data_IF_630763501635
#
_entry.id   IF_630763501635
#
_cell.length_a   1.000
_cell.length_b   1.000
_cell.length_c   1.000
_cell.angle_alpha   90.00
_cell.angle_beta   90.00
_cell.angle_gamma   90.00
#
_symmetry.space_group_name_H-M   'P 1'
#
loop_
_entity.id
_entity.type
_entity.pdbx_description
1 polymer ?
#
# COMPACT_ATOMS: atom_id res chain seq x y z
N UNK A 1 2.31 13.47 -8.62
CA UNK A 1 2.86 14.34 -7.89
C UNK A 1 1.80 15.08 -6.81
N UNK A 2 0.62 15.60 -7.04
CA UNK A 2 -0.14 15.68 -5.85
C UNK A 2 0.00 15.50 -4.52
N UNK A 3 0.16 13.68 -4.31
CA UNK A 3 -0.08 13.26 -2.85
C UNK A 3 1.66 14.06 -2.10
N UNK A 4 2.66 13.63 -3.12
CA UNK A 4 3.76 14.25 -2.49
C UNK A 4 3.96 15.70 -1.92
N UNK A 5 3.47 16.60 -2.68
CA UNK A 5 3.52 17.90 -2.99
C UNK A 5 2.07 18.48 -1.76
N UNK A 6 0.81 17.48 -1.11
CA UNK A 6 0.23 17.31 -0.27
C UNK A 6 0.96 17.32 1.09
N UNK A 7 2.19 16.21 1.06
CA UNK A 7 2.94 15.87 1.84
C UNK A 7 4.11 16.31 2.04
N UNK A 8 4.72 17.29 1.44
CA UNK A 8 5.56 18.11 1.83
C UNK A 8 6.39 18.87 2.65
N UNK A 9 5.53 19.09 3.79
CA UNK A 9 5.86 19.34 4.95
C UNK A 9 6.38 18.24 6.26
N UNK A 10 6.07 16.83 5.80
CA UNK A 10 6.50 15.53 6.27
C UNK A 10 7.54 15.16 5.88
N UNK A 11 8.72 14.30 6.78
CA UNK A 11 9.65 13.90 6.39
C UNK A 11 9.66 12.75 5.64
N UNK A 12 10.90 11.95 4.93
CA UNK A 12 10.92 10.65 3.68
C UNK A 12 10.04 9.61 4.14
N UNK A 13 10.38 9.38 5.15
CA UNK A 13 9.69 8.32 6.43
C UNK A 13 8.61 8.39 6.38
N UNK A 14 7.75 9.69 6.85
CA UNK A 14 6.38 9.91 7.59
C UNK A 14 5.35 9.59 6.00
N UNK A 15 5.96 10.17 4.76
CA UNK A 15 5.36 9.93 3.88
C UNK A 15 5.16 9.08 3.31
N UNK A 16 6.37 7.60 3.51
CA UNK A 16 5.76 6.80 3.05
C UNK A 16 4.87 5.72 4.14
N UNK A 17 5.08 6.14 5.23
CA UNK A 17 4.24 5.51 6.42
C UNK A 17 2.31 5.92 6.09
N UNK A 18 2.40 7.26 5.89
CA UNK A 18 1.21 7.68 5.79
C UNK A 18 0.23 7.55 4.53
N UNK A 19 0.98 7.06 3.42
CA UNK A 19 0.78 6.27 2.46
C UNK A 19 0.30 4.88 2.35
N UNK A 20 1.48 3.99 3.01
CA UNK A 20 0.59 2.91 4.12
C UNK A 20 -0.69 3.03 4.40
N UNK A 21 -0.81 4.00 5.67
CA UNK A 21 -1.61 4.23 6.10
C UNK A 21 -3.16 4.47 5.57
N UNK A 22 -3.04 4.96 4.55
CA UNK A 22 -4.11 5.14 3.92
C UNK A 22 -4.20 3.77 2.79
N UNK A 23 -3.57 3.50 2.31
CA UNK A 23 -3.88 2.15 1.82
C UNK A 23 -4.43 0.99 2.43
N UNK A 24 -3.69 0.80 3.73
CA UNK A 24 -4.42 -0.44 4.46
C UNK A 24 -5.65 -0.13 4.96
N UNK A 25 -6.55 1.39 5.25
CA UNK A 25 -8.05 2.02 5.54
C UNK A 25 -8.54 1.20 4.16
N UNK A 26 -8.17 1.73 2.88
CA UNK A 26 -9.00 1.73 1.84
C UNK A 26 -9.25 0.06 1.42
N UNK A 27 -7.56 -0.80 1.76
CA UNK A 27 -7.95 -2.35 1.33
C UNK A 27 -8.60 -2.89 2.58
N UNK A 28 -8.73 -2.83 3.63
CA UNK A 28 -9.03 -3.64 4.76
C UNK A 28 -10.26 -2.96 4.85
N UNK A 29 -11.52 -2.15 4.43
CA UNK A 29 -12.86 -2.30 4.11
C UNK A 29 -13.11 -3.58 3.52
N UNK A 30 -12.51 -3.24 1.86
CA UNK A 30 -12.46 -4.46 1.47
C UNK A 30 -12.23 -5.95 1.36
N UNK A 31 -11.40 -6.38 2.42
CA UNK A 31 -10.67 -7.30 2.20
C UNK A 31 -11.79 -7.98 3.14
N UNK A 32 -12.29 -7.24 4.51
CA UNK A 32 -13.61 -7.35 5.62
C UNK A 32 -14.72 -8.20 4.46
N UNK A 33 -15.39 -7.42 3.40
CA UNK A 33 -16.01 -7.82 2.35
C UNK A 33 -15.99 -9.03 1.86
N UNK A 34 -14.91 -9.40 1.77
CA UNK A 34 -14.49 -10.48 0.58
C UNK A 34 -14.42 -11.67 1.26
N UNK A 35 -14.15 -11.43 2.62
CA UNK A 35 -13.46 -12.58 3.55
C UNK A 35 -15.10 -13.21 4.18
N UNK A 36 -16.10 -12.87 4.33
CA UNK A 36 -17.40 -12.73 4.99
C UNK A 36 -18.40 -13.20 4.23
N UNK A 37 -17.96 -13.05 3.05
CA UNK A 37 -18.88 -13.57 1.70
C UNK A 37 -19.39 -14.81 2.19
N UNK A 38 -18.63 -15.60 2.24
CA UNK A 38 -19.17 -17.06 2.24
C UNK A 38 -19.80 -17.87 3.24
N UNK A 39 -19.76 -16.53 4.53
CA UNK A 39 -20.27 -17.38 5.66
C UNK A 39 -21.52 -16.24 6.24
N UNK A 40 -21.41 -14.89 6.16
CA UNK A 40 -22.78 -14.15 6.50
C UNK A 40 -24.04 -13.60 4.96
N UNK A 41 -24.99 -14.08 5.39
CA UNK A 41 -26.23 -13.36 4.72
C UNK A 41 -26.18 -11.82 4.24
N UNK A 42 -25.48 -11.05 5.22
CA UNK A 42 -25.32 -9.61 5.19
C UNK A 42 -24.28 -9.04 4.08
N UNK A 43 -22.91 -10.11 4.24
CA UNK A 43 -22.05 -9.66 3.52
C UNK A 43 -22.62 -10.43 1.76
N UNK A 44 -22.91 -11.10 1.67
CA UNK A 44 -23.82 -11.56 0.33
C UNK A 44 -24.93 -10.05 -0.31
N UNK A 45 -25.61 -10.25 0.88
CA UNK A 45 -26.40 -9.00 -0.18
C UNK A 45 -25.62 -7.33 0.22
N UNK A 46 -24.37 -7.09 1.15
CA UNK A 46 -23.56 -6.14 0.43
C UNK A 46 -23.04 -6.22 -0.78
N UNK A 47 -22.75 -7.57 -1.02
CA UNK A 47 -21.65 -7.51 -1.95
C UNK A 47 -22.54 -7.41 -3.56
N UNK A 48 -24.17 -8.06 -3.37
CA UNK A 48 -25.14 -7.66 -4.69
C UNK A 48 -24.92 -6.25 -4.48
N UNK A 49 -25.15 -5.08 -3.20
CA UNK A 49 -25.72 -4.06 -3.31
C UNK A 49 -24.31 -2.63 -3.65
N UNK A 50 -22.85 -3.74 -3.74
CA UNK A 50 -21.51 -3.33 -4.49
C UNK A 50 -21.29 -3.42 -5.65
N UNK A 51 -22.42 -4.24 -6.01
CA UNK A 51 -22.07 -4.52 -7.82
C UNK A 51 -21.13 -5.59 -7.67
N UNK A 52 -20.32 -5.92 -7.23
CA UNK A 52 -19.21 -7.12 -7.34
C UNK A 52 -19.46 -7.67 -8.26
N UNK A 53 -18.47 -8.10 -9.46
CA UNK A 53 -18.57 -9.21 -10.45
C UNK A 53 -18.52 -10.32 -9.90
N UNK A 54 -19.41 -11.30 -10.52
CA UNK A 54 -19.85 -12.55 -9.65
C UNK A 54 -18.86 -13.59 -9.26
N UNK A 55 -18.68 -13.17 -8.09
CA UNK A 55 -17.38 -13.11 -7.29
C UNK A 55 -16.87 -15.03 -7.58
N UNK A 56 -18.06 -15.82 -7.05
CA UNK A 56 -17.61 -17.21 -7.36
C UNK A 56 -16.98 -17.61 -9.04
N UNK A 57 -17.30 -17.25 -9.70
CA UNK A 57 -16.41 -17.93 -11.06
C UNK A 57 -14.74 -17.27 -11.31
N UNK A 58 -14.92 -16.00 -10.48
CA UNK A 58 -13.51 -15.22 -11.00
C UNK A 58 -12.82 -15.51 -9.54
N UNK A 59 -13.13 -16.75 -8.66
CA UNK A 59 -12.37 -16.42 -6.73
C UNK A 59 -10.99 -16.90 -6.82
N UNK A 60 -10.24 -17.66 -7.95
CA UNK A 60 -9.31 -18.14 -7.73
C UNK A 60 -8.16 -17.13 -8.72
N UNK A 61 -8.91 -16.25 -9.51
CA UNK A 61 -8.11 -14.99 -10.32
C UNK A 61 -7.94 -13.62 -9.21
N UNK A 62 -8.73 -13.56 -8.60
CA UNK A 62 -9.06 -12.53 -7.89
C UNK A 62 -8.46 -12.70 -6.66
N UNK A 63 -8.24 -13.95 -5.57
CA UNK A 63 -7.02 -14.58 -4.99
C UNK A 63 -5.68 -14.13 -5.28
N UNK A 64 -5.30 -14.82 -6.71
CA UNK A 64 -3.93 -15.07 -7.37
C UNK A 64 -3.66 -13.34 -7.29
N UNK A 65 -4.30 -12.29 -7.55
CA UNK A 65 -4.15 -10.49 -7.84
C UNK A 65 -3.96 -10.18 -6.48
N UNK A 66 -4.80 -10.57 -5.48
CA UNK A 66 -4.88 -10.10 -4.24
C UNK A 66 -3.55 -10.53 -3.11
N UNK A 67 -2.94 -11.91 -3.56
CA UNK A 67 -1.70 -12.40 -3.10
C UNK A 67 -0.65 -11.68 -3.37
N UNK A 68 -0.69 -11.32 -5.20
CA UNK A 68 0.72 -10.25 -5.66
C UNK A 68 0.34 -8.84 -4.83
N UNK A 69 -0.64 -8.47 -4.49
CA UNK A 69 -0.99 -6.84 -3.76
C UNK A 69 -0.53 -7.14 -2.25
N UNK A 70 -0.55 -8.14 -2.08
CA UNK A 70 0.04 -8.15 -0.10
C UNK A 70 1.45 -8.55 -0.41
N UNK A 71 1.36 -9.52 -1.48
CA UNK A 71 2.96 -9.45 -1.35
C UNK A 71 3.48 -7.84 -1.80
N UNK A 72 3.17 -7.39 -2.53
CA UNK A 72 4.02 -5.36 -3.06
C UNK A 72 3.46 -4.92 -1.76
N UNK A 73 2.61 -5.13 -1.05
CA UNK A 73 2.53 -4.10 0.30
C UNK A 73 3.49 -4.53 1.80
N UNK A 74 3.89 -5.87 1.20
CA UNK A 74 4.78 -6.56 2.18
C UNK A 74 6.31 -5.59 1.94
N UNK A 75 6.67 -5.95 1.17
CA UNK A 75 7.40 -4.90 0.21
C UNK A 75 8.10 -3.91 0.50
N UNK A 76 6.26 -3.41 0.53
CA UNK A 76 6.80 -1.51 0.49
C UNK A 76 6.92 -1.35 2.39
N UNK A 77 6.34 -2.03 3.05
CA UNK A 77 6.51 -2.07 4.58
C UNK A 77 7.56 -2.30 4.98
N UNK A 78 8.56 -3.29 4.49
CA UNK A 78 9.97 -3.78 4.71
C UNK A 78 11.18 -2.52 4.11
N UNK A 79 10.66 -1.69 2.97
CA UNK A 79 11.40 -0.70 2.77
C UNK A 79 11.12 0.35 3.44
N UNK A 80 9.74 0.65 3.57
CA UNK A 80 9.67 1.47 4.72
C UNK A 80 10.31 1.55 5.97
N UNK A 81 10.10 0.31 6.41
CA UNK A 81 10.72 -0.53 8.12
C UNK A 81 12.52 0.17 7.88
N UNK A 82 12.86 0.09 6.93
CA UNK A 82 14.32 0.08 6.15
C UNK A 82 14.81 1.49 6.54
N UNK A 83 14.10 2.23 5.62
CA UNK A 83 14.08 3.47 5.57
C UNK A 83 14.15 4.89 7.03
N UNK A 84 12.89 3.99 7.79
CA UNK A 84 12.90 4.63 9.39
C UNK A 84 13.92 3.88 10.07
N UNK A 85 14.72 2.95 9.72
CA UNK A 85 15.95 2.21 10.41
C UNK A 85 17.78 3.03 10.61
N UNK A 86 17.20 3.45 8.85
CA UNK A 86 18.52 4.41 8.34
C UNK A 86 18.34 5.50 9.29
N UNK A 87 17.18 6.45 9.35
CA UNK A 87 16.85 7.95 10.04
C UNK A 87 17.34 7.55 11.51
N UNK A 88 17.38 6.75 12.02
CA UNK A 88 17.49 5.95 13.57
C UNK A 88 18.72 5.87 13.99
N UNK A 89 19.90 5.52 12.77
CA UNK A 89 21.24 4.98 13.26
C UNK A 89 21.81 6.13 14.19
N UNK A 90 22.72 5.67 15.33
CA UNK A 90 23.01 6.74 16.08
C UNK A 90 24.83 7.60 15.73
N UNK A 91 24.03 8.44 15.23
CA UNK A 91 25.53 9.64 14.52
C UNK A 91 26.88 9.38 15.46
N UNK A 92 26.88 8.92 16.48
CA UNK A 92 28.28 8.29 17.15
C UNK A 92 28.66 7.45 16.59
N UNK A 93 28.39 6.42 15.93
CA UNK A 93 29.06 5.63 15.54
C UNK A 93 29.20 5.68 13.63
N UNK A 94 28.17 5.80 12.95
CA UNK A 94 27.95 6.19 11.66
C UNK A 94 27.73 8.13 11.30
N UNK A 95 29.11 8.38 11.04
CA UNK A 95 28.76 9.98 10.47
C UNK A 95 28.11 10.10 9.26
N UNK A 96 27.19 10.89 9.40
CA UNK A 96 26.10 11.50 8.43
C UNK A 96 26.36 11.75 7.11
N UNK A 97 27.85 11.73 6.93
CA UNK A 97 29.11 12.13 6.24
C UNK A 97 29.80 11.13 5.63
N UNK A 98 29.44 10.19 5.88
CA UNK A 98 29.85 8.64 5.82
C UNK A 98 29.61 8.66 4.25
N UNK A 99 30.77 7.95 3.23
CA UNK A 99 29.92 7.72 1.50
C UNK A 99 28.62 6.63 1.92
N UNK A 100 28.33 5.72 2.38
CA UNK A 100 27.81 4.69 2.56
C UNK A 100 26.25 5.68 2.88
N UNK A 101 26.59 6.41 3.64
CA UNK A 101 25.30 7.13 4.59
C UNK A 101 24.88 7.89 3.63
N UNK A 102 25.50 8.64 3.10
CA UNK A 102 25.23 9.94 1.87
C UNK A 102 24.69 9.62 0.51
N UNK A 103 25.06 8.25 0.27
CA UNK A 103 24.72 7.14 -1.08
C UNK A 103 23.04 6.96 -0.49
N UNK A 104 23.06 5.95 0.46
CA UNK A 104 21.75 5.96 1.51
C UNK A 104 20.35 6.97 1.13
N UNK A 105 21.00 7.65 1.83
CA UNK A 105 20.31 8.75 2.10
C UNK A 105 19.41 9.59 0.75
N UNK A 106 20.17 9.38 -0.53
CA UNK A 106 19.98 9.75 -1.88
C UNK A 106 19.49 9.30 -2.36
N UNK A 107 19.33 8.24 -2.11
CA UNK A 107 18.34 6.75 -2.58
C UNK A 107 16.92 6.67 -2.08
N UNK A 108 16.48 7.47 -1.11
CA UNK A 108 15.30 7.61 -0.18
C UNK A 108 14.56 8.04 -0.80
N UNK A 109 14.26 9.40 -0.72
CA UNK A 109 13.34 9.88 -2.24
C UNK A 109 13.00 9.36 -2.91
N UNK A 110 13.96 8.71 -3.41
CA UNK A 110 13.22 7.36 -4.87
C UNK A 110 12.68 6.55 -4.57
N UNK A 111 13.77 5.99 -3.64
CA UNK A 111 12.40 4.59 -3.12
C UNK A 111 11.21 4.87 -2.30
N UNK A 112 10.91 6.13 -1.43
CA UNK A 112 9.46 6.37 -1.19
C UNK A 112 8.59 7.06 -2.46
N UNK A 113 9.04 7.49 -3.53
CA UNK A 113 7.99 7.81 -4.69
C UNK A 113 7.97 6.52 -4.98
N UNK A 114 8.39 5.50 -5.66
CA UNK A 114 8.30 4.63 -6.26
C UNK A 114 7.35 3.51 -5.25
N UNK A 115 7.43 3.44 -4.48
CA UNK A 115 6.64 3.26 -3.01
C UNK A 115 5.21 3.11 -3.01
N UNK A 116 5.37 5.06 -3.48
CA UNK A 116 3.70 6.13 -3.19
C UNK A 116 3.26 5.25 -4.12
N UNK A 117 4.03 5.56 -5.43
CA UNK A 117 3.32 5.04 -7.14
C UNK A 117 2.91 3.35 -6.88
N UNK A 118 3.64 2.47 -6.47
CA UNK A 118 3.00 1.40 -6.23
C UNK A 118 1.66 0.99 -5.75
N UNK A 119 1.80 1.60 -4.39
CA UNK A 119 0.22 1.57 -3.61
C UNK A 119 -0.58 2.58 -4.17
N UNK A 120 -0.66 3.39 -5.17
CA UNK A 120 -1.63 3.89 -5.82
C UNK A 120 -1.91 3.33 -6.89
N UNK A 121 -1.07 2.21 -7.73
CA UNK A 121 -1.50 1.65 -8.66
C UNK A 121 -2.07 0.20 -8.09
N UNK A 122 -1.88 -0.11 -7.03
CA UNK A 122 -2.21 -1.17 -6.33
C UNK A 122 -3.80 -1.14 -5.90
N UNK A 123 -3.96 0.07 -5.44
CA UNK A 123 -5.27 0.71 -5.02
C UNK A 123 -6.27 0.94 -6.30
N UNK A 124 -6.04 1.38 -7.27
CA UNK A 124 -6.42 0.82 -8.77
C UNK A 124 -7.03 -0.26 -8.99
N UNK A 125 -6.39 -1.02 -8.83
CA UNK A 125 -5.98 -2.42 -9.27
C UNK A 125 -7.34 -3.55 -8.15
N UNK A 126 -7.42 -2.84 -7.11
CA UNK A 126 -8.60 -3.36 -6.00
C UNK A 126 -9.61 -2.45 -6.87
N UNK A 127 -9.83 -1.40 -6.94
CA UNK A 127 -11.20 -0.69 -6.97
C UNK A 127 -11.45 -1.00 -8.63
N UNK A 128 -10.43 -1.70 -9.24
CA UNK A 128 -11.52 -2.34 -10.32
C UNK A 128 -11.72 -3.71 -10.64
N UNK A 129 -11.22 -4.66 -9.27
CA UNK A 129 -11.53 -6.38 -9.32
C UNK A 129 -12.66 -5.82 -9.16
N UNK A 130 -13.35 -4.61 -7.63
CA UNK A 130 -14.30 -4.35 -6.83
C UNK A 130 -15.85 -4.09 -8.20
N UNK A 131 -15.18 -3.42 -9.11
CA UNK A 131 -16.32 -2.92 -10.28
C UNK A 131 -16.87 -1.31 -9.93
N UNK A 132 -15.63 -0.27 -9.00
CA UNK A 132 -16.01 0.57 -8.70
C UNK A 132 -15.45 1.86 -9.72
N UNK A 133 -15.57 1.33 -10.89
CA UNK A 133 -14.92 2.19 -12.12
C UNK A 133 -16.15 2.90 -12.93
N UNK A 134 -17.28 2.45 -12.67
CA UNK A 134 -18.15 2.52 -13.31
C UNK A 134 -19.07 3.87 -12.41
N UNK A 135 -19.21 4.55 -12.16
CA UNK A 135 -20.27 5.71 -11.71
C UNK A 135 -19.66 7.14 -12.53
#
# INVERSE_FOLDING_TARGET
MAILELLSSYTWDAKAVLALASFSVNYGQFWLIAENFTADPLAKSLAVLRQLPDILALSDVMKTRMDTINSLVKVSLELTRCIAQIGRLPSKYISHDAEPMAIATSHIPIAVYWTIRSLVVCASHVTDILGMSQQ
#
